data_IF_016175682808
#
_entry.id   IF_016175682808
#
_cell.length_a   1.000
_cell.length_b   1.000
_cell.length_c   1.000
_cell.angle_alpha   90.00
_cell.angle_beta   90.00
_cell.angle_gamma   90.00
#
_symmetry.space_group_name_H-M   'P 1'
#
loop_
_entity.id
_entity.type
_entity.pdbx_description
1 polymer ?
#
# COMPACT_ATOMS: atom_id res chain seq x y z
N UNK A 1 29.21 -22.70 -99.79
CA UNK A 1 27.92 -22.61 -99.03
C UNK A 1 28.34 -23.17 -98.31
N UNK A 2 28.38 -22.79 -96.77
CA UNK A 2 29.11 -22.97 -95.67
C UNK A 2 28.21 -22.34 -94.34
N UNK A 3 27.85 -22.80 -93.69
CA UNK A 3 26.77 -22.41 -92.47
C UNK A 3 27.87 -21.95 -91.43
N UNK A 4 28.13 -21.36 -90.66
CA UNK A 4 28.87 -20.68 -89.82
C UNK A 4 27.85 -20.62 -88.28
N UNK A 5 27.82 -21.55 -87.77
CA UNK A 5 27.12 -21.62 -86.18
C UNK A 5 27.81 -21.34 -85.21
N UNK A 6 27.17 -20.21 -84.78
CA UNK A 6 27.43 -19.67 -83.25
C UNK A 6 26.92 -20.29 -81.96
N UNK A 7 28.55 -20.48 -81.14
CA UNK A 7 27.82 -20.56 -80.01
C UNK A 7 27.83 -20.05 -78.60
N UNK A 8 26.22 -19.62 -78.59
CA UNK A 8 26.29 -19.11 -77.42
C UNK A 8 27.23 -19.48 -76.17
N UNK A 9 28.11 -18.93 -75.16
CA UNK A 9 28.05 -19.60 -74.45
C UNK A 9 26.81 -18.61 -72.83
N UNK A 10 26.41 -19.62 -71.82
CA UNK A 10 25.62 -19.72 -71.27
C UNK A 10 26.88 -19.54 -69.90
N UNK A 11 26.84 -18.00 -69.27
CA UNK A 11 27.24 -17.49 -67.98
C UNK A 11 26.56 -18.62 -66.84
N UNK A 12 27.40 -20.02 -66.35
CA UNK A 12 26.61 -20.34 -64.81
C UNK A 12 26.94 -19.06 -63.79
N UNK A 13 25.92 -18.61 -63.15
CA UNK A 13 25.72 -17.86 -61.91
C UNK A 13 25.55 -18.87 -61.13
N UNK A 14 26.72 -19.25 -60.45
CA UNK A 14 26.64 -19.88 -59.04
C UNK A 14 25.34 -19.59 -57.79
N UNK A 15 25.38 -20.46 -56.63
CA UNK A 15 24.41 -19.79 -55.87
C UNK A 15 24.79 -18.84 -54.60
N UNK A 16 24.06 -17.71 -54.75
CA UNK A 16 24.72 -16.71 -53.48
C UNK A 16 25.46 -17.83 -52.42
N UNK A 17 26.35 -17.19 -51.56
CA UNK A 17 27.06 -18.00 -50.51
C UNK A 17 26.04 -18.19 -49.41
N UNK A 18 25.58 -19.19 -48.64
CA UNK A 18 24.93 -19.31 -47.29
C UNK A 18 25.74 -18.71 -46.65
N UNK A 19 25.64 -17.84 -45.69
CA UNK A 19 26.22 -17.23 -44.18
C UNK A 19 26.13 -18.52 -43.47
N UNK A 20 27.68 -18.21 -42.58
CA UNK A 20 27.63 -19.78 -41.78
C UNK A 20 26.80 -19.95 -40.47
N UNK A 21 26.41 -20.89 -40.65
CA UNK A 21 25.74 -21.46 -39.76
C UNK A 21 25.73 -20.72 -37.99
N UNK A 22 26.85 -20.45 -37.56
CA UNK A 22 27.37 -19.76 -35.71
C UNK A 22 26.70 -18.65 -35.79
N UNK A 23 26.46 -17.70 -37.16
CA UNK A 23 26.07 -16.42 -36.57
C UNK A 23 24.77 -15.87 -36.81
N UNK A 24 23.73 -16.87 -37.22
CA UNK A 24 22.05 -16.97 -36.98
C UNK A 24 21.99 -17.85 -35.77
N UNK A 25 22.91 -18.74 -35.47
CA UNK A 25 22.94 -19.10 -33.75
C UNK A 25 22.93 -17.95 -32.75
N UNK A 26 24.09 -17.13 -32.46
CA UNK A 26 24.67 -16.32 -32.06
C UNK A 26 23.15 -15.00 -32.07
N UNK A 27 22.70 -14.54 -33.09
CA UNK A 27 21.77 -13.86 -33.05
C UNK A 27 20.47 -14.16 -32.39
N UNK A 28 19.90 -15.74 -32.71
CA UNK A 28 18.92 -16.07 -31.83
C UNK A 28 18.93 -16.41 -30.33
N UNK A 29 20.35 -16.48 -29.30
CA UNK A 29 20.58 -16.37 -28.67
C UNK A 29 20.31 -15.24 -27.78
N UNK A 30 21.05 -14.33 -28.90
CA UNK A 30 21.00 -12.93 -28.04
C UNK A 30 19.70 -12.07 -27.88
N UNK A 31 18.60 -12.29 -29.29
CA UNK A 31 17.46 -11.78 -28.90
C UNK A 31 16.21 -12.71 -27.93
N UNK A 32 16.49 -14.13 -27.99
CA UNK A 32 15.57 -14.24 -26.68
C UNK A 32 16.25 -14.28 -25.16
N UNK A 33 17.37 -14.10 -25.06
CA UNK A 33 18.15 -13.61 -23.33
C UNK A 33 17.15 -11.75 -23.30
N UNK A 34 17.69 -11.17 -24.47
CA UNK A 34 16.96 -10.46 -24.17
C UNK A 34 14.94 -9.89 -23.71
N UNK A 35 14.90 -10.59 -24.56
CA UNK A 35 13.18 -11.24 -24.24
C UNK A 35 13.01 -11.22 -22.96
N UNK A 36 13.35 -12.64 -22.58
CA UNK A 36 13.48 -12.94 -21.32
C UNK A 36 14.48 -12.16 -20.36
N UNK A 37 14.84 -11.07 -20.38
CA UNK A 37 15.26 -10.07 -19.20
C UNK A 37 14.19 -9.47 -19.14
N UNK A 38 13.77 -8.80 -20.47
CA UNK A 38 12.15 -7.90 -20.47
C UNK A 38 11.43 -8.34 -19.58
N UNK A 39 11.01 -9.60 -19.60
CA UNK A 39 9.76 -10.45 -19.22
C UNK A 39 9.78 -10.17 -17.81
N UNK A 40 11.01 -10.83 -16.98
CA UNK A 40 11.58 -10.86 -15.96
C UNK A 40 11.47 -9.25 -15.03
N UNK A 41 11.72 -8.30 -15.64
CA UNK A 41 11.42 -6.55 -15.48
C UNK A 41 9.88 -6.36 -15.13
N UNK A 42 9.09 -7.00 -15.91
CA UNK A 42 7.97 -6.96 -16.37
C UNK A 42 7.31 -7.36 -15.01
N UNK A 43 7.77 -8.61 -14.41
CA UNK A 43 7.14 -9.23 -13.81
C UNK A 43 7.25 -8.84 -12.07
N UNK A 44 8.50 -8.08 -11.96
CA UNK A 44 8.57 -7.58 -11.09
C UNK A 44 7.53 -6.26 -10.40
N UNK A 45 7.05 -5.60 -11.57
CA UNK A 45 5.89 -5.03 -11.45
C UNK A 45 4.32 -5.34 -11.09
N UNK A 46 4.23 -6.95 -10.24
CA UNK A 46 2.86 -7.23 -10.39
C UNK A 46 2.78 -8.06 -9.36
N UNK A 47 3.48 -7.72 -7.99
CA UNK A 47 3.50 -8.10 -6.47
C UNK A 47 2.06 -6.64 -6.38
N UNK A 48 1.28 -7.27 -6.66
CA UNK A 48 -0.47 -6.60 -6.14
C UNK A 48 -0.24 -6.05 -4.66
N UNK A 49 -0.34 -4.57 -4.62
CA UNK A 49 -0.42 -3.82 -3.70
C UNK A 49 -1.81 -4.12 -3.13
N UNK A 50 -1.32 -5.18 -2.23
CA UNK A 50 -2.79 -5.79 -1.68
C UNK A 50 -2.85 -5.12 -0.36
N UNK A 51 -4.27 -4.55 0.13
CA UNK A 51 -4.86 -3.96 1.09
C UNK A 51 -4.67 -4.53 2.05
N UNK A 52 -3.79 -4.07 3.33
CA UNK A 52 -4.61 -4.75 4.53
C UNK A 52 -5.69 -4.05 5.36
N UNK A 53 -6.43 -4.29 5.52
CA UNK A 53 -7.59 -4.03 6.68
C UNK A 53 -7.20 -5.07 8.13
N UNK A 54 -6.69 -4.57 9.29
CA UNK A 54 -7.10 -5.20 10.68
C UNK A 54 -8.04 -4.67 11.61
N UNK A 55 -8.93 -5.26 12.21
CA UNK A 55 -9.84 -5.14 13.23
C UNK A 55 -9.52 -5.89 14.32
N UNK A 56 -9.17 -4.76 16.05
CA UNK A 56 -8.55 -5.51 16.86
C UNK A 56 -9.97 -4.99 17.92
N UNK A 57 -10.29 -6.43 17.74
CA UNK A 57 -11.40 -6.43 19.38
C UNK A 57 -10.45 -5.73 20.95
N UNK A 58 -11.72 -5.49 21.59
CA UNK A 58 -11.46 -4.77 23.12
C UNK A 58 -10.99 -5.67 23.94
N UNK A 59 -11.25 -5.72 24.81
CA UNK A 59 -10.87 -6.69 26.33
C UNK A 59 -11.86 -7.67 26.23
N UNK A 60 -11.77 -9.05 26.78
CA UNK A 60 -12.63 -10.60 26.54
C UNK A 60 -13.08 -10.14 25.48
N UNK A 61 -12.57 -9.97 24.60
CA UNK A 61 -13.41 -10.16 23.13
C UNK A 61 -14.81 -10.02 22.68
N UNK A 62 -15.94 -11.25 24.04
CA UNK A 62 -17.13 -11.22 23.70
C UNK A 62 -17.94 -9.89 23.59
N UNK A 63 -17.33 -8.81 24.48
CA UNK A 63 -17.94 -7.44 23.97
C UNK A 63 -17.79 -7.12 23.13
N UNK A 64 -16.63 -6.97 22.18
CA UNK A 64 -16.41 -6.44 20.82
C UNK A 64 -16.96 -7.40 19.78
N UNK A 65 -17.79 -7.92 19.74
CA UNK A 65 -18.36 -8.45 18.70
C UNK A 65 -19.11 -7.98 17.38
N UNK A 66 -18.70 -6.50 17.58
CA UNK A 66 -19.34 -5.15 16.58
C UNK A 66 -18.29 -5.38 15.68
N UNK A 67 -16.91 -6.05 15.74
CA UNK A 67 -15.89 -5.60 15.07
C UNK A 67 -15.92 -7.23 13.95
N UNK A 68 -16.61 -8.42 14.34
CA UNK A 68 -16.89 -9.43 13.79
C UNK A 68 -17.81 -9.09 12.40
N UNK A 69 -18.82 -8.38 12.64
CA UNK A 69 -20.25 -7.93 12.28
C UNK A 69 -19.69 -6.87 11.12
N UNK A 70 -18.97 -5.97 11.50
CA UNK A 70 -18.29 -4.79 10.48
C UNK A 70 -17.37 -5.62 9.65
N UNK A 71 -16.80 -6.62 9.85
CA UNK A 71 -15.65 -7.62 9.04
C UNK A 71 -16.90 -8.11 7.85
N UNK A 72 -17.84 -8.81 8.51
CA UNK A 72 -18.54 -9.55 7.63
C UNK A 72 -19.43 -8.63 6.63
N UNK A 73 -19.71 -6.89 6.93
CA UNK A 73 -20.12 -6.25 6.32
C UNK A 73 -19.30 -5.85 5.11
N UNK A 74 -17.78 -5.50 5.86
CA UNK A 74 -16.72 -5.34 4.40
C UNK A 74 -16.79 -6.26 3.62
N UNK A 75 -16.59 -7.36 4.09
CA UNK A 75 -16.67 -8.68 3.09
C UNK A 75 -17.72 -8.55 2.36
N UNK A 76 -19.52 -8.49 2.17
CA UNK A 76 -20.35 -8.18 1.45
C UNK A 76 -19.89 -6.92 0.55
N UNK A 77 -18.68 -6.37 0.81
CA UNK A 77 -18.89 -4.99 0.06
C UNK A 77 -17.61 -5.36 -1.01
N UNK A 78 -16.75 -6.33 -1.11
CA UNK A 78 -15.23 -6.72 -1.78
C UNK A 78 -14.25 -6.32 -1.01
N UNK A 79 -14.28 -5.87 0.58
CA UNK A 79 -13.26 -5.59 1.26
C UNK A 79 -12.81 -6.82 2.31
N UNK A 80 -11.83 -7.18 1.82
CA UNK A 80 -11.19 -8.16 3.11
C UNK A 80 -10.71 -7.67 3.65
N UNK A 81 -11.30 -8.00 5.23
CA UNK A 81 -10.94 -7.27 6.66
C UNK A 81 -10.72 -8.73 7.89
N UNK A 82 -9.28 -8.85 8.54
CA UNK A 82 -9.16 -9.75 9.78
C UNK A 82 -9.28 -9.37 10.71
N UNK A 83 -10.28 -9.59 11.79
CA UNK A 83 -10.22 -9.66 13.03
C UNK A 83 -9.52 -10.16 13.85
N UNK A 84 -8.94 -9.83 14.90
CA UNK A 84 -8.15 -10.36 15.56
C UNK A 84 -8.74 -9.70 17.05
N UNK A 85 -7.78 -10.39 17.94
CA UNK A 85 -8.01 -9.93 19.62
C UNK A 85 -6.85 -8.80 20.12
N UNK A 86 -7.50 -7.98 20.77
CA UNK A 86 -6.04 -6.96 21.27
C UNK A 86 -4.74 -7.79 21.12
N UNK A 87 -4.74 -8.80 22.25
CA UNK A 87 -3.50 -9.66 22.70
C UNK A 87 -2.85 -10.57 21.74
N UNK A 88 -3.54 -10.19 19.99
CA UNK A 88 -2.48 -10.45 19.19
C UNK A 88 -1.78 -9.49 17.99
N UNK A 89 -1.87 -8.10 18.65
CA UNK A 89 -1.57 -6.82 18.28
C UNK A 89 -0.37 -6.89 17.49
N UNK A 90 0.65 -7.33 18.05
CA UNK A 90 2.27 -7.59 18.16
C UNK A 90 2.64 -8.33 17.15
N UNK A 91 1.73 -9.47 17.07
CA UNK A 91 1.77 -10.63 16.43
C UNK A 91 1.35 -9.92 14.53
N UNK A 92 0.32 -9.56 14.81
CA UNK A 92 -0.61 -8.77 13.38
C UNK A 92 0.47 -7.63 12.92
N UNK A 93 1.10 -7.13 13.84
CA UNK A 93 2.16 -5.89 13.44
C UNK A 93 3.52 -6.57 12.84
N UNK A 94 4.16 -7.61 13.51
CA UNK A 94 5.20 -8.82 12.46
C UNK A 94 4.52 -9.16 11.10
N UNK A 95 3.87 -9.51 11.02
CA UNK A 95 2.95 -9.86 9.71
C UNK A 95 2.93 -8.68 8.60
N UNK A 96 2.08 -7.70 9.06
CA UNK A 96 2.60 -6.36 8.22
C UNK A 96 4.32 -5.87 7.89
N UNK A 97 4.73 -6.05 9.25
CA UNK A 97 6.19 -5.21 8.88
C UNK A 97 6.85 -6.27 7.79
N UNK A 98 6.40 -7.59 8.48
CA UNK A 98 7.47 -9.22 6.74
C UNK A 98 6.17 -8.74 5.74
N UNK A 99 4.74 -8.16 5.36
CA UNK A 99 4.40 -8.07 4.17
C UNK A 99 4.92 -6.65 3.76
N UNK A 100 5.39 -5.88 4.03
CA UNK A 100 6.19 -4.26 3.71
C UNK A 100 8.03 -4.73 3.27
N UNK A 101 8.35 -5.79 3.93
CA UNK A 101 9.47 -5.84 3.41
C UNK A 101 9.53 -6.82 2.43
N UNK A 102 8.43 -7.66 2.37
CA UNK A 102 8.08 -7.99 0.91
C UNK A 102 7.49 -7.46 -0.43
N UNK A 103 8.03 -6.32 -0.49
CA UNK A 103 7.28 -4.97 -1.00
C UNK A 103 5.80 -4.90 -1.22
N UNK A 104 5.39 -5.24 -0.72
CA UNK A 104 3.67 -4.85 -0.19
C UNK A 104 3.53 -3.22 0.17
N UNK A 105 3.06 -2.58 -0.98
CA UNK A 105 2.62 -1.42 -0.93
C UNK A 105 1.24 -0.78 -0.66
N UNK A 106 0.17 -1.83 -1.03
CA UNK A 106 -1.10 -1.68 -0.89
C UNK A 106 -1.42 -0.77 0.94
N UNK A 107 -2.45 -0.23 0.81
CA UNK A 107 -3.31 0.70 1.79
C UNK A 107 -3.26 -0.44 2.97
N UNK A 108 -2.47 0.52 4.19
CA UNK A 108 -2.76 0.12 5.86
C UNK A 108 -4.47 0.51 6.28
N UNK A 109 -4.73 -0.18 6.50
CA UNK A 109 -6.41 0.30 7.63
C UNK A 109 -6.16 -0.42 8.65
N UNK A 110 -6.38 0.45 9.96
CA UNK A 110 -6.12 -0.37 11.07
C UNK A 110 -6.95 0.07 12.16
N UNK A 111 -8.28 -0.58 12.65
CA UNK A 111 -9.35 -0.29 13.53
C UNK A 111 -9.26 -0.88 14.71
N UNK A 112 -9.83 -0.19 15.75
CA UNK A 112 -9.32 -1.18 16.96
C UNK A 112 -11.12 -0.47 17.90
N UNK A 113 -11.35 -1.01 18.77
CA UNK A 113 -12.56 -1.05 19.75
C UNK A 113 -11.63 -0.99 21.46
N UNK A 114 -11.76 -0.29 22.15
CA UNK A 114 -11.75 0.09 23.58
C UNK A 114 -9.82 -0.80 23.47
N UNK A 115 -9.47 -1.64 24.37
CA UNK A 115 -8.12 -1.57 24.54
C UNK A 115 -7.34 -1.85 23.08
N UNK A 116 -8.58 -2.53 21.80
CA UNK A 116 -7.61 -3.21 21.04
C UNK A 116 -7.83 -1.25 20.17
N UNK A 117 -8.79 -0.39 20.53
CA UNK A 117 -8.07 1.09 20.13
C UNK A 117 -6.85 1.64 20.26
N UNK A 118 -6.56 1.66 21.34
CA UNK A 118 -4.76 1.86 21.92
C UNK A 118 -4.17 1.31 21.17
N UNK A 119 -4.45 -0.52 20.82
CA UNK A 119 -3.36 -1.08 20.13
C UNK A 119 -3.10 -0.68 19.08
N UNK A 120 -3.97 -0.25 18.12
CA UNK A 120 -3.78 0.39 16.75
C UNK A 120 -3.33 1.52 16.83
N UNK A 121 -3.07 2.11 18.25
CA UNK A 121 -2.21 3.59 17.74
C UNK A 121 -1.04 3.17 18.28
N UNK A 122 -0.66 2.10 19.28
CA UNK A 122 0.84 1.98 19.44
C UNK A 122 1.12 0.59 18.20
N UNK A 123 0.57 0.38 17.53
CA UNK A 123 0.92 -0.33 15.74
C UNK A 123 1.53 0.77 15.52
N UNK A 124 0.74 1.98 14.95
CA UNK A 124 0.84 3.03 14.49
C UNK A 124 2.48 3.57 14.52
N UNK A 125 2.64 3.79 15.62
CA UNK A 125 3.95 4.39 16.27
C UNK A 125 5.02 3.53 16.01
N UNK A 126 4.61 2.10 16.32
CA UNK A 126 6.02 1.08 15.91
C UNK A 126 6.09 1.19 14.40
N UNK A 127 5.30 1.14 13.46
CA UNK A 127 5.33 1.42 11.77
C UNK A 127 6.14 2.41 11.70
N UNK A 128 5.54 4.03 12.48
CA UNK A 128 6.09 5.64 12.44
C UNK A 128 7.84 5.35 12.06
N UNK A 129 8.48 4.49 13.52
CA UNK A 129 10.15 4.35 13.72
C UNK A 129 10.23 3.25 12.17
N UNK A 130 9.77 3.10 11.26
CA UNK A 130 10.14 2.59 10.34
C UNK A 130 9.76 3.42 8.94
N UNK A 131 9.46 4.52 9.46
CA UNK A 131 8.81 5.24 8.30
C UNK A 131 7.31 4.33 7.42
N UNK A 132 6.42 3.92 7.74
CA UNK A 132 5.72 2.94 7.40
C UNK A 132 4.69 4.06 7.39
N UNK A 133 3.73 4.33 6.62
CA UNK A 133 2.32 5.43 6.77
C UNK A 133 1.29 3.98 7.27
N UNK A 134 0.37 4.70 7.81
CA UNK A 134 -1.10 4.21 8.27
C UNK A 134 -1.98 4.74 7.52
N UNK A 135 -2.71 4.31 6.29
CA UNK A 135 -3.72 5.24 5.73
C UNK A 135 -4.85 5.45 6.02
N UNK A 136 -5.10 5.05 7.25
CA UNK A 136 -6.61 5.12 8.08
C UNK A 136 -5.92 4.41 9.41
N UNK A 137 -6.27 5.11 10.17
CA UNK A 137 -6.34 4.37 11.95
C UNK A 137 -8.09 4.98 12.07
N UNK A 138 -8.81 3.97 13.15
CA UNK A 138 -10.31 4.12 13.66
C UNK A 138 -9.87 3.76 14.60
N UNK A 139 -10.67 4.85 15.86
CA UNK A 139 -10.74 4.30 16.85
C UNK A 139 -12.03 4.22 17.77
N UNK A 140 -12.37 3.56 18.57
CA UNK A 140 -13.82 3.29 19.20
C UNK A 140 -14.23 3.28 20.24
N UNK A 141 -13.85 4.22 21.20
CA UNK A 141 -13.69 4.77 22.78
C UNK A 141 -12.59 3.83 22.98
N UNK A 142 -11.49 4.59 22.43
CA UNK A 142 -10.19 4.02 23.30
C UNK A 142 -10.02 4.17 24.76
N UNK A 143 -9.08 3.54 25.45
CA UNK A 143 -9.25 3.64 26.61
C UNK A 143 -8.34 4.59 27.32
N UNK A 144 -7.36 5.32 26.72
CA UNK A 144 -6.46 6.12 27.17
C UNK A 144 -6.36 6.87 25.60
N UNK A 145 -6.24 7.85 25.66
CA UNK A 145 -5.57 9.19 24.64
C UNK A 145 -4.32 9.31 24.04
N UNK A 146 -3.58 8.51 23.60
CA UNK A 146 -2.67 8.71 23.40
C UNK A 146 -2.29 9.21 22.34
N UNK A 147 -1.48 10.15 21.94
CA UNK A 147 -1.67 11.27 20.91
C UNK A 147 -1.13 10.74 19.36
N UNK A 148 -1.90 11.01 18.60
CA UNK A 148 -1.59 10.10 16.86
C UNK A 148 -0.09 10.65 16.08
N UNK A 149 1.06 9.12 16.16
CA UNK A 149 1.90 9.44 15.35
C UNK A 149 2.05 10.32 13.75
N UNK A 150 2.81 10.71 13.39
CA UNK A 150 3.09 11.52 12.27
C UNK A 150 2.73 10.71 10.78
N UNK A 151 3.37 9.22 10.94
CA UNK A 151 2.41 8.16 9.69
C UNK A 151 1.46 8.33 9.93
N UNK A 152 0.53 8.71 10.49
CA UNK A 152 -0.93 8.47 10.06
C UNK A 152 -1.52 9.49 9.26
N UNK A 153 -1.92 9.39 7.94
CA UNK A 153 -2.56 9.88 7.01
C UNK A 153 -3.78 10.36 7.38
N UNK A 154 -5.16 9.06 7.81
CA UNK A 154 -6.16 9.74 8.22
C UNK A 154 -6.33 8.90 9.62
N UNK A 155 -6.87 9.82 10.31
CA UNK A 155 -7.40 9.24 11.75
C UNK A 155 -9.08 9.84 12.23
N UNK A 156 -9.98 8.46 12.30
CA UNK A 156 -11.39 8.99 13.01
C UNK A 156 -11.52 7.96 14.55
N UNK A 157 -11.46 9.45 15.36
CA UNK A 157 -12.23 8.98 16.62
C UNK A 157 -13.62 8.63 17.10
N UNK A 158 -14.06 7.58 17.15
CA UNK A 158 -15.31 8.14 17.58
C UNK A 158 -15.54 7.65 19.10
N UNK A 159 -15.82 8.64 20.00
CA UNK A 159 -15.96 8.45 21.52
C UNK A 159 -17.39 9.04 22.13
N UNK A 160 -17.44 8.59 23.17
CA UNK A 160 -18.50 9.37 24.27
C UNK A 160 -18.37 10.42 25.37
N UNK A 161 -19.18 11.27 25.03
CA UNK A 161 -18.88 12.16 26.49
C UNK A 161 -20.14 12.95 26.66
N UNK A 162 -20.36 12.99 28.22
CA UNK A 162 -19.74 12.25 29.26
C UNK A 162 -19.77 10.67 29.09
N UNK A 163 -18.85 9.84 29.36
CA UNK A 163 -18.73 8.33 29.16
C UNK A 163 -17.43 8.02 28.71
N UNK A 164 -17.07 7.29 27.87
CA UNK A 164 -16.03 6.66 27.60
C UNK A 164 -15.33 7.13 26.28
N UNK A 165 -13.74 7.36 26.20
CA UNK A 165 -12.95 7.75 25.19
C UNK A 165 -12.95 9.37 25.35
N UNK A 166 -12.20 9.98 24.83
CA UNK A 166 -12.20 11.64 24.38
C UNK A 166 -11.54 11.92 23.37
N UNK A 167 -11.63 13.36 22.98
CA UNK A 167 -10.74 13.70 21.84
C UNK A 167 -9.73 13.07 21.68
N UNK A 168 -9.16 12.75 20.94
CA UNK A 168 -7.40 12.19 20.65
C UNK A 168 -7.02 13.73 20.36
N UNK A 169 -5.62 13.66 20.52
CA UNK A 169 -4.75 14.61 20.29
C UNK A 169 -3.66 14.06 18.77
N UNK A 170 -2.85 14.17 18.33
CA UNK A 170 -1.80 14.58 17.79
C UNK A 170 -0.32 14.99 18.05
N UNK A 171 0.74 14.13 17.80
CA UNK A 171 2.21 14.69 17.78
C UNK A 171 2.66 15.46 17.06
N UNK A 172 3.53 16.26 17.38
CA UNK A 172 3.99 17.84 16.65
C UNK A 172 3.70 17.65 15.16
N UNK A 173 4.57 16.45 14.98
CA UNK A 173 5.29 16.09 13.34
C UNK A 173 3.69 15.19 12.67
N UNK A 174 2.50 15.37 13.44
CA UNK A 174 1.44 14.94 12.52
C UNK A 174 0.46 15.91 11.30
N UNK A 175 0.79 15.81 10.33
CA UNK A 175 0.06 16.45 9.21
C UNK A 175 -0.81 15.96 8.55
N UNK A 176 -1.30 14.42 8.84
CA UNK A 176 -2.77 14.23 8.46
C UNK A 176 -3.91 14.73 8.89
N UNK A 177 -5.00 13.48 8.66
CA UNK A 177 -6.71 14.64 8.68
C UNK A 177 -7.25 14.12 10.41
N UNK A 178 -7.35 14.50 11.28
CA UNK A 178 -7.77 13.58 12.85
C UNK A 178 -9.64 14.49 12.89
N UNK A 179 -10.27 13.60 12.65
CA UNK A 179 -12.18 13.87 13.07
C UNK A 179 -11.76 13.08 14.08
N UNK A 180 -12.43 13.74 15.48
CA UNK A 180 -13.17 13.38 16.46
C UNK A 180 -14.57 13.51 16.53
N UNK A 181 -15.22 12.37 16.66
CA UNK A 181 -16.89 12.30 16.63
C UNK A 181 -17.14 12.01 17.83
N UNK A 182 -17.89 12.79 18.53
CA UNK A 182 -18.80 12.39 19.95
C UNK A 182 -19.93 11.70 19.34
N UNK A 183 -20.04 10.86 19.71
CA UNK A 183 -21.64 10.07 19.95
C UNK A 183 -22.12 10.32 21.48
N UNK A 184 -21.65 10.42 22.12
CA UNK A 184 -22.08 11.02 23.28
C UNK A 184 -23.78 11.61 23.24
N UNK A 185 -24.35 11.90 22.29
CA UNK A 185 -26.04 12.66 22.03
C UNK A 185 -26.79 11.16 21.82
N UNK A 186 -26.26 10.21 21.39
CA UNK A 186 -26.65 8.74 20.90
C UNK A 186 -27.12 8.19 22.56
N UNK A 187 -28.13 8.32 23.07
CA UNK A 187 -27.94 7.27 24.21
C UNK A 187 -28.38 5.77 24.24
N UNK A 188 -27.96 5.41 23.28
CA UNK A 188 -28.70 3.73 22.40
C UNK A 188 -26.86 3.22 22.22
N UNK A 189 -25.99 4.42 22.11
CA UNK A 189 -24.45 4.07 22.32
C UNK A 189 -24.25 3.86 23.92
N UNK A 190 -23.06 2.84 23.91
CA UNK A 190 -22.23 2.88 25.43
C UNK A 190 -20.95 2.31 24.72
N UNK A 191 -20.10 2.10 25.82
CA UNK A 191 -18.93 1.64 25.52
C UNK A 191 -19.03 0.16 24.75
N UNK A 192 -19.69 -0.52 25.37
CA UNK A 192 -19.81 -1.95 25.26
C UNK A 192 -20.96 -2.40 23.57
N UNK A 193 -21.05 -1.03 23.08
CA UNK A 193 -22.12 -1.45 22.09
C UNK A 193 -21.54 0.03 20.51
N UNK A 194 -20.91 0.52 21.09
CA UNK A 194 -20.59 1.34 20.10
C UNK A 194 -19.76 0.89 18.44
N UNK A 195 -19.30 0.00 18.75
CA UNK A 195 -18.56 -1.29 18.22
C UNK A 195 -19.56 -1.81 17.16
N UNK A 196 -21.13 -1.82 18.09
CA UNK A 196 -22.34 -2.73 17.04
C UNK A 196 -22.98 -1.38 16.51
N UNK A 197 -22.53 -0.38 16.19
CA UNK A 197 -23.71 0.84 15.89
C UNK A 197 -23.68 0.67 14.27
N UNK A 198 -24.97 0.38 13.71
CA UNK A 198 -25.00 -0.03 12.11
C UNK A 198 -24.61 1.44 11.68
N UNK A 199 -24.83 2.61 11.96
CA UNK A 199 -24.67 4.01 11.45
C UNK A 199 -23.15 4.14 11.39
N UNK A 200 -22.59 3.59 12.90
CA UNK A 200 -21.29 4.02 13.08
C UNK A 200 -19.73 3.02 11.77
N UNK A 201 -20.70 1.57 11.55
CA UNK A 201 -20.41 0.55 10.58
C UNK A 201 -19.93 1.52 9.42
N UNK A 202 -21.05 1.94 8.81
CA UNK A 202 -21.72 2.11 7.55
C UNK A 202 -20.29 3.63 7.36
N UNK A 203 -20.10 4.31 8.27
CA UNK A 203 -19.46 5.71 8.67
C UNK A 203 -17.65 5.19 7.91
N UNK A 204 -17.50 3.90 8.87
CA UNK A 204 -16.16 3.19 8.98
C UNK A 204 -15.98 2.63 7.60
N UNK A 205 -16.67 1.79 7.16
CA UNK A 205 -16.68 1.22 5.73
C UNK A 205 -16.58 2.20 4.60
N UNK A 206 -17.04 3.51 4.62
CA UNK A 206 -17.11 4.30 3.68
C UNK A 206 -15.61 4.63 3.63
N UNK A 207 -14.72 5.26 5.35
CA UNK A 207 -13.66 5.67 5.12
C UNK A 207 -12.76 5.18 4.75
N UNK A 208 -12.96 3.63 5.01
CA UNK A 208 -12.01 2.31 4.63
C UNK A 208 -11.93 2.68 2.83
N UNK A 209 -13.16 2.44 2.50
CA UNK A 209 -13.31 2.73 0.80
C UNK A 209 -12.22 3.63 0.12
N UNK A 210 -13.11 5.04 0.95
CA UNK A 210 -11.48 6.57 0.27
C UNK A 210 -10.45 6.13 0.89
N UNK A 211 -10.01 5.30 1.98
CA UNK A 211 -8.95 5.13 1.74
C UNK A 211 -7.88 3.66 0.73
N UNK A 212 -8.63 2.85 0.93
CA UNK A 212 -8.27 2.10 -0.41
C UNK A 212 -8.20 3.15 -2.13
N UNK A 213 -9.21 3.07 -2.12
CA UNK A 213 -9.32 4.48 -3.37
C UNK A 213 -8.10 5.35 -3.72
N UNK A 214 -7.60 6.12 -2.67
CA UNK A 214 -6.73 7.06 -2.75
C UNK A 214 -5.44 6.41 -2.43
N UNK A 215 -5.25 5.51 -2.24
CA UNK A 215 -4.09 4.87 -2.26
C UNK A 215 -3.69 4.14 -4.05
N UNK A 216 -4.61 3.36 -4.34
CA UNK A 216 -4.62 2.60 -5.93
C UNK A 216 -4.76 3.84 -6.63
N UNK A 217 -5.06 5.34 -6.51
CA UNK A 217 -4.52 6.61 -7.35
C UNK A 217 -3.18 6.77 -6.97
N UNK A 218 -2.48 6.98 -5.91
CA UNK A 218 -0.96 7.22 -5.57
C UNK A 218 -0.31 6.39 -6.48
N UNK A 219 -0.84 4.61 -5.95
CA UNK A 219 0.04 3.87 -7.20
C UNK A 219 0.13 3.73 -8.71
N UNK A 220 -1.25 4.28 -9.06
CA UNK A 220 -1.50 4.27 -10.54
C UNK A 220 -0.51 5.53 -11.12
N UNK A 221 -0.50 6.80 -10.14
CA UNK A 221 -0.03 8.34 -10.84
C UNK A 221 1.63 7.75 -10.82
N UNK A 222 2.27 6.79 -9.44
CA UNK A 222 3.71 6.51 -9.61
C UNK A 222 3.70 5.74 -10.63
N UNK A 223 3.08 4.90 -11.19
CA UNK A 223 3.51 3.73 -12.55
C UNK A 223 3.57 4.59 -13.88
N UNK A 224 3.19 5.67 -13.65
CA UNK A 224 2.77 6.54 -14.80
C UNK A 224 4.38 7.02 -15.00
N UNK A 225 4.81 6.55 -16.05
CA UNK A 225 6.55 6.93 -16.75
C UNK A 225 6.13 8.66 -17.46
N UNK A 226 5.36 9.33 -17.68
CA UNK A 226 4.84 10.56 -17.96
C UNK A 226 4.91 11.49 -16.73
N UNK A 227 4.40 10.91 -15.29
CA UNK A 227 4.57 11.82 -14.62
C UNK A 227 5.74 11.54 -13.83
N UNK A 228 7.18 10.97 -14.09
CA UNK A 228 8.06 10.68 -13.23
C UNK A 228 8.90 11.24 -13.74
N UNK A 229 8.88 11.90 -15.41
CA UNK A 229 9.76 13.26 -15.70
C UNK A 229 9.18 14.74 -15.49
N UNK A 230 7.71 15.20 -14.81
CA UNK A 230 7.72 16.35 -14.23
C UNK A 230 8.37 16.37 -13.32
N UNK A 231 9.06 15.73 -12.55
CA UNK A 231 9.61 15.97 -10.72
C UNK A 231 10.84 16.95 -10.92
N UNK A 232 10.88 18.31 -11.03
CA UNK A 232 12.07 19.04 -10.71
C UNK A 232 13.25 18.21 -9.92
N UNK A 233 14.34 18.13 -10.88
CA UNK A 233 15.91 17.77 -10.00
C UNK A 233 15.83 18.79 -9.04
N UNK A 234 15.64 18.44 -7.76
CA UNK A 234 16.20 18.84 -6.67
C UNK A 234 17.37 19.74 -6.56
N UNK A 235 17.53 20.84 -5.98
CA UNK A 235 18.74 21.78 -6.48
C UNK A 235 19.75 21.13 -6.00
N UNK A 236 20.65 20.73 -6.26
CA UNK A 236 22.40 20.79 -5.89
C UNK A 236 22.71 21.23 -5.25
N UNK A 237 22.82 21.30 -3.56
CA UNK A 237 23.01 22.25 -2.46
C UNK A 237 25.15 22.35 -3.14
N UNK A 238 25.58 23.46 -3.70
CA UNK A 238 26.81 23.80 -3.88
C UNK A 238 27.10 23.80 -2.33
N UNK A 239 28.39 22.83 -2.51
CA UNK A 239 29.77 22.90 -1.28
C UNK A 239 30.11 24.10 -1.33
N UNK A 240 30.17 25.45 -0.17
CA UNK A 240 31.19 26.44 0.05
C UNK A 240 32.54 26.05 -0.46
N UNK A 241 33.66 26.64 -1.41
CA UNK A 241 35.12 26.76 -1.69
C UNK A 241 35.83 26.38 0.04
N UNK A 242 36.40 25.45 -0.06
CA UNK A 242 37.32 25.03 1.15
C UNK A 242 38.76 26.31 1.12
N UNK A 243 38.36 27.15 2.32
CA UNK A 243 39.64 28.03 2.52
C UNK A 243 40.58 27.59 2.64
N UNK A 244 41.93 27.89 1.72
CA UNK A 244 43.18 27.26 2.10
C UNK A 244 43.60 27.93 2.74
N UNK A 245 43.99 27.64 4.10
CA UNK A 245 44.88 28.10 4.77
C UNK A 245 46.13 28.13 5.01
N UNK A 246 46.94 29.28 4.16
CA UNK A 246 48.33 29.75 4.71
C UNK A 246 48.66 29.80 5.82
#
# INVERSE_FOLDING_TARGET
MTEMIARTRRGHRGPPAALPAHDALRLRLGTSCLAVAIALLWCNCALAAEPRVLLLRGWFGVFSTGMDSLASELKAKGIKAEVASHLYWSTALKDILNERAAGNTGALVLVGHSQGANNVIDMARSLEARKIPVDLLVTLAPFMQDPLPSNVVRAVNYYQSPGWGAPLTADRGFHGKLSNINVGDDWTIAHVSIDKSSRIHADIAREIAAALQAKEKEGAEEGNPLTAAAQPSSPQKKLPPQAQAQ
#
